data_IF_647835877277
#
_entry.id   IF_647835877277
#
_cell.length_a   1.000
_cell.length_b   1.000
_cell.length_c   1.000
_cell.angle_alpha   90.00
_cell.angle_beta   90.00
_cell.angle_gamma   90.00
#
_symmetry.space_group_name_H-M   'P 1'
#
loop_
_entity.id
_entity.type
_entity.pdbx_description
1 polymer ?
#
# COMPACT_ATOMS: atom_id res chain seq x y z
N UNK A 1 -9.01 14.14 -7.52
CA UNK A 1 -8.98 13.72 -9.14
C UNK A 1 -9.29 12.03 -9.26
N UNK A 2 -9.89 11.56 -10.96
CA UNK A 2 -9.77 10.07 -11.02
C UNK A 2 -8.89 10.02 -11.98
N UNK A 3 -8.22 9.14 -12.10
CA UNK A 3 -7.07 8.13 -12.60
C UNK A 3 -7.90 6.64 -12.76
N UNK A 4 -7.84 6.24 -13.94
CA UNK A 4 -8.05 4.51 -14.04
C UNK A 4 -9.63 4.56 -12.98
N UNK A 5 -10.50 5.22 -12.83
CA UNK A 5 -11.79 5.34 -12.14
C UNK A 5 -11.52 5.30 -10.97
N UNK A 6 -10.37 5.21 -10.44
CA UNK A 6 -10.11 5.19 -8.85
C UNK A 6 -10.43 6.69 -8.44
N UNK A 7 -10.85 7.25 -7.02
CA UNK A 7 -10.35 8.40 -6.51
C UNK A 7 -9.04 9.11 -6.08
N UNK A 8 -8.44 9.48 -6.80
CA UNK A 8 -7.00 9.93 -5.25
C UNK A 8 -7.25 11.84 -5.29
N UNK A 9 -6.76 11.36 -4.23
CA UNK A 9 -5.99 12.52 -3.48
C UNK A 9 -4.84 12.65 -2.97
N UNK A 10 -4.44 14.20 -3.07
CA UNK A 10 -2.93 14.29 -2.95
C UNK A 10 -2.78 15.62 -1.46
N UNK A 11 -2.40 15.24 -0.76
CA UNK A 11 -1.91 16.41 0.42
C UNK A 11 0.02 16.57 0.13
N UNK A 12 0.06 17.99 -0.44
CA UNK A 12 0.95 18.07 -0.83
C UNK A 12 2.02 18.51 0.15
N UNK A 13 3.10 18.17 0.55
CA UNK A 13 4.17 18.41 1.48
C UNK A 13 4.50 19.91 1.21
N UNK A 14 5.80 20.43 1.98
CA UNK A 14 6.23 22.04 1.42
C UNK A 14 6.85 22.09 0.58
N UNK A 15 7.64 21.07 -0.10
CA UNK A 15 8.61 21.32 -1.14
C UNK A 15 8.43 20.01 -2.30
N UNK A 16 8.13 20.48 -3.41
CA UNK A 16 9.05 19.48 -4.53
C UNK A 16 9.16 18.81 -4.40
N UNK A 17 10.21 18.86 -3.26
CA UNK A 17 11.10 17.21 -3.39
C UNK A 17 10.93 16.24 -1.78
N UNK A 18 9.77 17.02 -1.33
CA UNK A 18 9.23 16.24 -0.23
C UNK A 18 8.99 14.90 -0.63
N UNK A 19 9.52 13.65 -0.19
CA UNK A 19 8.92 11.97 -0.06
C UNK A 19 7.57 12.05 -0.40
N UNK A 20 7.44 11.19 -1.41
CA UNK A 20 5.99 10.75 -1.97
C UNK A 20 5.22 9.75 -1.29
N UNK A 21 4.92 9.29 -0.55
CA UNK A 21 4.14 8.12 0.81
C UNK A 21 2.61 7.47 -0.41
N UNK A 22 2.78 6.74 -1.18
CA UNK A 22 1.52 6.24 -2.01
C UNK A 22 0.31 5.34 -0.44
N UNK A 23 -0.34 5.72 -0.33
CA UNK A 23 -1.61 4.72 1.03
C UNK A 23 -2.71 4.41 -0.05
N UNK A 24 -3.15 3.31 0.00
CA UNK A 24 -4.35 2.79 -0.50
C UNK A 24 -5.02 2.59 0.42
N UNK A 25 -6.41 3.09 0.50
CA UNK A 25 -7.49 3.31 1.32
C UNK A 25 -8.56 2.76 0.93
N UNK A 26 -9.66 2.28 1.75
CA UNK A 26 -11.03 2.21 1.54
C UNK A 26 -11.84 2.95 1.35
N UNK A 27 -11.82 3.91 2.13
CA UNK A 27 -13.40 5.12 2.22
C UNK A 27 -12.78 6.26 2.17
N UNK A 28 -11.32 6.32 1.79
CA UNK A 28 -10.72 7.73 1.51
C UNK A 28 -9.99 8.28 2.94
N UNK A 29 -9.88 7.56 4.03
CA UNK A 29 -8.88 7.76 5.17
C UNK A 29 -7.81 8.35 4.96
N UNK A 30 -7.40 8.81 3.78
CA UNK A 30 -5.75 10.01 3.91
C UNK A 30 -6.07 11.12 4.25
N UNK A 31 -7.25 11.78 4.77
CA UNK A 31 -7.36 13.13 4.76
C UNK A 31 -7.00 13.08 6.20
N UNK A 32 -7.76 11.66 6.98
CA UNK A 32 -7.74 11.68 8.51
C UNK A 32 -6.10 11.53 8.79
N UNK A 33 -5.90 10.79 8.10
CA UNK A 33 -3.75 10.48 8.04
C UNK A 33 -3.19 11.23 8.09
N UNK A 34 -3.46 12.29 7.39
CA UNK A 34 -2.94 13.31 6.91
C UNK A 34 -2.81 14.12 8.24
N UNK A 35 -4.12 14.43 8.76
CA UNK A 35 -4.32 15.45 9.45
C UNK A 35 -3.31 15.06 10.46
N UNK A 36 -4.06 13.66 11.03
CA UNK A 36 -2.91 13.48 12.42
C UNK A 36 -1.27 13.33 12.24
N UNK A 37 -0.91 12.88 11.34
CA UNK A 37 0.53 13.41 10.75
C UNK A 37 1.00 14.99 10.97
N UNK A 38 0.05 15.43 10.70
CA UNK A 38 0.03 16.97 10.79
C UNK A 38 0.57 17.55 12.39
N UNK A 39 -0.72 16.92 13.46
CA UNK A 39 -0.61 16.88 14.53
C UNK A 39 0.46 16.47 15.14
N UNK A 40 0.93 15.20 14.64
CA UNK A 40 2.38 14.58 15.60
C UNK A 40 3.33 15.31 15.17
N UNK A 41 3.40 16.71 14.15
CA UNK A 41 4.58 17.26 14.10
C UNK A 41 5.16 16.04 13.25
N UNK A 42 5.16 15.34 12.40
CA UNK A 42 5.60 14.53 11.65
C UNK A 42 6.70 15.18 10.08
N UNK A 43 7.98 14.50 9.87
CA UNK A 43 8.28 15.12 8.43
C UNK A 43 7.60 15.40 7.36
N UNK A 44 7.95 16.69 6.99
CA UNK A 44 7.38 17.00 5.39
C UNK A 44 6.99 15.98 4.86
N UNK A 45 6.19 15.35 3.91
CA UNK A 45 5.92 14.30 2.99
C UNK A 45 4.67 15.07 2.10
N UNK A 46 4.57 14.26 0.69
CA UNK A 46 3.48 14.64 0.16
C UNK A 46 2.88 13.00 0.34
N UNK A 47 1.45 12.82 0.59
CA UNK A 47 0.47 11.95 0.46
C UNK A 47 -0.07 11.60 -0.18
N UNK A 48 -0.09 10.52 -1.41
CA UNK A 48 -1.16 10.15 -2.11
C UNK A 48 -1.88 9.29 -1.92
N UNK A 49 -2.92 9.36 -1.74
CA UNK A 49 -4.18 8.39 -1.40
C UNK A 49 -5.15 7.92 -2.12
N UNK A 50 -5.33 6.94 -2.67
CA UNK A 50 -6.05 6.31 -3.77
C UNK A 50 -6.61 5.42 -2.80
N UNK A 51 -8.06 5.65 -3.09
CA UNK A 51 -8.93 5.08 -3.12
C UNK A 51 -9.51 3.68 -3.53
N UNK A 52 -9.59 2.47 -3.05
CA UNK A 52 -10.01 1.16 -4.01
C UNK A 52 -10.92 0.71 -3.85
N UNK A 53 -12.13 0.31 -4.66
CA UNK A 53 -13.36 -0.19 -4.27
C UNK A 53 -12.97 -1.28 -4.22
N UNK A 54 -12.63 -2.26 -5.14
CA UNK A 54 -12.56 -3.83 -4.82
C UNK A 54 -11.11 -3.69 -4.14
N UNK A 55 -11.37 -4.19 -2.94
CA UNK A 55 -10.28 -4.22 -1.88
C UNK A 55 -9.15 -5.37 -2.19
N UNK A 56 -10.39 -6.41 -1.76
CA UNK A 56 -9.78 -7.50 -1.84
C UNK A 56 -9.22 -8.13 -2.97
N UNK A 57 -9.89 -7.90 -3.99
CA UNK A 57 -9.17 -8.43 -5.54
C UNK A 57 -7.76 -7.27 -5.74
N UNK A 58 -7.69 -5.85 -5.41
CA UNK A 58 -6.86 -5.20 -5.81
C UNK A 58 -5.54 -5.26 -4.94
N UNK A 59 -6.03 -5.84 -3.47
CA UNK A 59 -4.89 -5.66 -2.72
C UNK A 59 -4.09 -7.08 -2.26
N UNK A 60 -4.19 -8.17 -3.28
CA UNK A 60 -4.31 -9.45 -3.19
C UNK A 60 -3.52 -10.06 -4.30
N UNK A 61 -2.26 -11.06 -3.81
CA UNK A 61 -1.29 -11.32 -5.14
C UNK A 61 -1.52 -12.57 -6.06
N UNK A 62 -2.46 -13.28 -5.41
CA UNK A 62 -3.42 -14.49 -6.24
C UNK A 62 -4.34 -14.56 -5.70
N UNK A 63 -5.57 -15.23 -5.95
CA UNK A 63 -6.69 -15.76 -5.84
C UNK A 63 -6.48 -16.77 -4.57
N UNK A 64 -7.00 -16.98 -3.96
CA UNK A 64 -7.79 -17.54 -2.34
C UNK A 64 -8.92 -17.15 -2.11
N UNK A 65 -9.33 -18.46 -1.12
CA UNK A 65 -10.61 -18.71 -0.89
C UNK A 65 -11.05 -17.70 0.08
N UNK A 66 -12.37 -17.13 0.82
CA UNK A 66 -12.55 -16.04 1.68
C UNK A 66 -11.79 -17.15 3.36
N UNK A 67 -11.25 -15.86 3.90
CA UNK A 67 -10.70 -16.09 5.39
C UNK A 67 -11.35 -16.12 6.71
N UNK A 68 -12.57 -15.58 6.14
CA UNK A 68 -14.35 -15.59 7.30
C UNK A 68 -15.81 -15.86 6.54
N UNK A 69 -16.59 -16.45 7.08
CA UNK A 69 -17.67 -16.36 6.10
C UNK A 69 -18.19 -14.98 5.70
N UNK A 70 -18.27 -14.50 6.20
CA UNK A 70 -18.68 -12.48 5.50
C UNK A 70 -17.29 -12.00 4.74
N UNK A 71 -16.54 -13.00 4.27
CA UNK A 71 -15.65 -12.27 2.93
C UNK A 71 -15.89 -12.91 2.02
N UNK A 72 -15.92 -12.32 0.81
CA UNK A 72 -16.46 -12.27 -0.65
C UNK A 72 -14.89 -12.91 -1.21
N UNK A 73 -13.83 -13.31 -0.65
CA UNK A 73 -13.01 -14.54 -1.25
C UNK A 73 -12.09 -13.32 -1.61
N UNK A 74 -10.68 -13.52 -2.42
CA UNK A 74 -9.72 -13.09 -3.19
C UNK A 74 -9.75 -13.20 -4.63
N UNK A 75 -9.57 -12.04 -5.71
CA UNK A 75 -9.56 -12.53 -6.63
C UNK A 75 -7.86 -12.53 -7.13
N UNK A 76 -7.02 -11.87 -6.92
CA UNK A 76 -5.78 -11.93 -6.82
C UNK A 76 -5.04 -10.88 -7.60
N UNK A 77 -5.60 -9.58 -7.78
CA UNK A 77 -5.49 -8.55 -9.23
C UNK A 77 -4.25 -7.41 -8.60
N UNK A 78 -3.44 -7.87 -7.92
CA UNK A 78 -2.36 -6.72 -7.13
C UNK A 78 -1.23 -6.44 -8.54
N UNK A 79 -0.95 -7.63 -9.44
CA UNK A 79 -0.63 -6.98 -10.34
C UNK A 79 -0.70 -6.20 -11.32
N UNK A 80 -1.96 -6.42 -11.76
CA UNK A 80 -2.79 -5.51 -12.47
C UNK A 80 -3.02 -3.87 -11.76
N UNK A 81 -3.32 -3.79 -10.53
CA UNK A 81 -3.00 -2.68 -10.11
C UNK A 81 -2.22 -1.86 -9.72
N UNK A 82 -0.80 -2.84 -9.63
CA UNK A 82 1.20 -2.71 -9.72
C UNK A 82 1.04 -1.74 -11.15
N UNK A 83 0.52 -1.78 -12.26
CA UNK A 83 0.79 -1.55 -13.48
C UNK A 83 0.01 -0.23 -13.34
N UNK A 84 -1.12 -0.05 -13.20
CA UNK A 84 -1.99 0.92 -13.00
C UNK A 84 -0.99 1.93 -12.39
N UNK A 85 -1.14 1.78 -10.97
CA UNK A 85 -0.17 2.42 -9.88
C UNK A 85 1.14 3.00 -10.17
N UNK A 86 2.21 2.49 -11.02
CA UNK A 86 3.20 2.60 -11.22
C UNK A 86 3.68 3.08 -12.61
N UNK A 87 2.72 2.58 -13.62
CA UNK A 87 2.29 3.82 -14.94
C UNK A 87 1.72 4.20 -15.08
N UNK A 88 0.90 4.63 -14.47
CA UNK A 88 -0.19 5.85 -14.83
C UNK A 88 -0.81 7.01 -13.63
N UNK A 89 -1.03 6.09 -12.21
CA UNK A 89 -1.22 7.20 -11.06
C UNK A 89 -0.30 7.57 -10.68
N UNK A 90 0.83 7.25 -9.91
CA UNK A 90 2.15 7.72 -9.96
C UNK A 90 2.88 8.73 -10.55
N UNK A 91 3.06 8.59 -12.44
CA UNK A 91 3.41 9.09 -12.91
C UNK A 91 2.28 10.49 -13.33
N UNK A 92 1.55 10.61 -13.33
CA UNK A 92 -0.07 11.60 -13.63
C UNK A 92 0.06 12.50 -12.18
N UNK A 93 0.49 11.83 -11.15
CA UNK A 93 0.50 12.62 -10.10
C UNK A 93 1.90 13.58 -10.16
N UNK A 94 2.94 13.46 -10.43
CA UNK A 94 4.42 13.75 -10.46
C UNK A 94 4.36 14.85 -11.27
N UNK A 95 3.46 14.51 -12.56
CA UNK A 95 3.40 15.72 -13.85
C UNK A 95 2.95 16.39 -13.45
N UNK A 96 1.52 15.98 -13.07
CA UNK A 96 0.23 17.67 -12.56
C UNK A 96 0.67 18.28 -11.48
N UNK A 97 1.20 17.81 -10.32
CA UNK A 97 1.65 18.81 -8.99
C UNK A 97 3.35 18.87 -9.51
N UNK A 98 3.60 18.50 -10.43
CA UNK A 98 5.16 18.90 -10.69
C UNK A 98 6.56 18.56 -9.62
N UNK A 99 5.94 17.42 -8.78
CA UNK A 99 6.60 16.85 -7.98
C UNK A 99 8.41 16.24 -8.44
N UNK A 100 9.37 16.51 -7.59
CA UNK A 100 10.47 15.84 -7.59
C UNK A 100 10.75 14.94 -6.52
N UNK A 101 9.86 14.14 -5.86
CA UNK A 101 10.15 13.68 -4.74
C UNK A 101 11.69 12.86 -4.58
N UNK A 102 12.12 12.95 -3.41
CA UNK A 102 13.74 12.54 -2.86
C UNK A 102 13.56 10.61 -3.02
N UNK A 103 12.31 10.28 -2.48
CA UNK A 103 12.41 8.77 -3.06
C UNK A 103 10.64 8.63 -3.07
N UNK A 104 10.10 7.31 -3.11
CA UNK A 104 8.89 6.74 -2.93
C UNK A 104 8.84 5.95 -1.86
N UNK A 105 8.00 6.06 -1.26
CA UNK A 105 7.27 4.52 -0.41
C UNK A 105 6.14 4.50 -0.27
N UNK A 106 5.79 3.19 0.05
CA UNK A 106 4.20 2.70 0.11
C UNK A 106 3.95 2.13 1.61
N UNK A 107 3.10 2.59 1.77
CA UNK A 107 2.39 2.52 3.39
C UNK A 107 0.83 1.39 2.73
N UNK A 108 0.76 0.47 4.27
CA UNK A 108 -0.65 0.03 3.85
C UNK A 108 -0.90 -0.45 5.70
N UNK A 109 -2.21 -0.94 5.71
CA UNK A 109 -2.81 -1.70 7.13
C UNK A 109 -3.55 -2.44 6.65
N UNK A 110 -3.68 -4.04 7.17
CA UNK A 110 -4.08 -5.09 6.61
C UNK A 110 -3.63 -5.55 5.55
N UNK A 111 -4.81 -5.80 4.28
CA UNK A 111 -4.43 -6.46 3.10
C UNK A 111 -3.28 -5.62 2.30
N UNK A 112 -3.92 -4.37 2.87
CA UNK A 112 -2.89 -2.76 2.35
C UNK A 112 -1.31 -3.03 2.79
N UNK A 113 -1.14 -3.52 3.45
CA UNK A 113 0.21 -4.08 4.27
C UNK A 113 0.68 -5.02 3.43
N UNK A 114 0.06 -6.58 3.51
CA UNK A 114 0.43 -7.38 2.32
C UNK A 114 1.01 -6.93 0.98
N UNK A 115 0.00 -5.77 0.86
CA UNK A 115 0.11 -5.21 -1.04
C UNK A 115 1.14 -4.69 -1.04
N UNK A 116 1.64 -3.70 0.14
CA UNK A 116 3.04 -2.88 0.04
C UNK A 116 4.15 -3.98 0.09
N UNK A 117 4.18 -4.58 0.78
CA UNK A 117 5.22 -5.80 0.93
C UNK A 117 5.83 -7.03 -0.23
N UNK A 118 3.92 -6.91 -0.81
CA UNK A 118 4.01 -7.59 -2.15
C UNK A 118 4.92 -7.08 -3.12
N UNK A 119 4.48 -5.68 -3.41
CA UNK A 119 4.92 -4.38 -4.25
C UNK A 119 6.43 -4.73 -4.60
N UNK A 120 7.29 -5.22 -3.46
CA UNK A 120 8.66 -4.60 -3.61
C UNK A 120 9.33 -5.52 -4.29
N UNK A 121 8.32 -6.91 -4.74
CA UNK A 121 8.64 -8.06 -5.67
C UNK A 121 8.56 -7.77 -6.81
N UNK A 122 7.56 -6.80 -6.84
CA UNK A 122 6.73 -6.54 -8.58
C UNK A 122 7.37 -5.00 -9.13
N UNK A 123 8.02 -4.39 -8.29
CA UNK A 123 8.21 -2.53 -8.91
C UNK A 123 9.44 -2.18 -8.30
N UNK A 124 10.14 -1.56 -8.88
CA UNK A 124 11.44 -1.17 -7.85
C UNK A 124 11.31 0.35 -8.22
N UNK A 125 10.10 1.21 -8.26
CA UNK A 125 9.69 2.77 -7.82
C UNK A 125 9.67 2.61 -6.46
N UNK A 126 9.92 1.63 -5.71
CA UNK A 126 9.52 1.96 -4.27
C UNK A 126 11.07 1.41 -3.25
N UNK A 127 11.44 2.31 -2.69
CA UNK A 127 12.27 2.63 -1.91
C UNK A 127 12.17 2.14 -0.39
N UNK A 128 11.22 2.79 0.20
CA UNK A 128 10.93 2.38 1.84
C UNK A 128 9.54 1.54 1.67
N UNK A 129 8.76 0.81 2.34
CA UNK A 129 7.51 0.11 2.47
C UNK A 129 7.29 -0.11 4.10
N UNK A 130 5.90 0.08 4.54
CA UNK A 130 5.43 0.05 5.50
C UNK A 130 4.03 -1.01 5.52
N UNK A 131 4.60 -1.72 6.30
CA UNK A 131 2.88 -2.62 6.63
C UNK A 131 2.87 -2.98 8.01
N UNK A 132 1.57 -2.27 8.16
CA UNK A 132 0.85 -2.22 9.82
C UNK A 132 -0.08 -3.12 9.53
N UNK A 133 -0.02 -3.82 10.65
CA UNK A 133 -0.95 -5.16 10.72
C UNK A 133 -0.86 -6.00 9.46
N UNK A 134 -0.12 -6.34 8.66
CA UNK A 134 -0.11 -6.76 7.56
C UNK A 134 -0.99 -8.01 7.74
N UNK A 135 -1.20 -8.18 6.70
CA UNK A 135 -2.32 -9.85 6.43
C UNK A 135 -1.30 -10.88 5.71
N UNK A 136 -0.31 -10.98 6.57
CA UNK A 136 0.96 -12.10 6.43
C UNK A 136 0.63 -13.54 6.59
N UNK A 137 -0.14 -13.96 6.95
CA UNK A 137 -1.29 -14.74 6.76
C UNK A 137 -1.45 -14.88 5.66
N UNK A 138 -1.59 -14.21 4.57
CA UNK A 138 -2.45 -14.83 3.23
C UNK A 138 -1.75 -16.07 2.72
N UNK A 139 -1.96 -17.51 2.37
CA UNK A 139 -1.59 -18.23 1.69
C UNK A 139 -1.02 -18.68 0.85
N UNK A 140 0.44 -18.44 1.32
CA UNK A 140 1.24 -19.09 0.27
C UNK A 140 2.00 -17.59 0.20
N UNK A 141 2.18 -16.79 1.15
CA UNK A 141 2.56 -15.00 1.14
C UNK A 141 4.25 -15.43 1.13
N UNK A 142 4.41 -16.79 2.93
CA UNK A 142 5.78 -16.73 3.09
C UNK A 142 6.41 -17.44 2.37
N UNK A 143 5.66 -18.56 1.87
CA UNK A 143 6.45 -19.45 0.90
C UNK A 143 6.92 -18.61 -0.29
N UNK A 144 6.07 -17.65 -0.78
CA UNK A 144 6.51 -16.71 -1.72
C UNK A 144 7.84 -16.02 -1.88
N UNK A 145 8.04 -15.43 -0.44
CA UNK A 145 8.66 -14.27 -0.15
C UNK A 145 9.81 -14.69 0.18
N UNK A 146 10.15 -16.29 0.41
CA UNK A 146 11.40 -17.29 0.55
C UNK A 146 11.73 -18.06 -0.57
N UNK A 147 11.37 -17.66 -1.98
CA UNK A 147 11.20 -18.62 -3.26
C UNK A 147 12.03 -17.42 -4.19
N UNK A 148 11.14 -16.04 -3.62
CA UNK A 148 11.93 -14.65 -4.56
C UNK A 148 12.51 -13.76 -4.20
N UNK A 149 13.06 -13.28 -4.84
CA UNK A 149 14.16 -12.15 -5.04
C UNK A 149 12.77 -10.85 -5.15
N UNK A 150 13.31 -9.73 -4.33
CA UNK A 150 12.71 -8.20 -4.43
C UNK A 150 13.14 -7.63 -5.64
N UNK A 151 12.27 -7.20 -6.54
CA UNK A 151 12.57 -6.07 -7.66
C UNK A 151 13.67 -4.72 -7.00
N UNK A 152 12.55 -4.68 -5.61
CA UNK A 152 13.39 -3.28 -5.00
C UNK A 152 14.25 -3.34 -4.40
N UNK A 153 15.35 -2.52 -4.58
CA UNK A 153 16.38 -2.54 -3.46
C UNK A 153 15.93 -1.94 -2.22
N UNK A 154 14.90 -2.07 -1.07
CA UNK A 154 14.63 -0.96 0.06
C UNK A 154 15.80 -0.75 0.93
N UNK A 155 15.67 0.49 1.23
CA UNK A 155 16.81 1.16 2.22
C UNK A 155 16.16 0.74 3.63
N UNK A 156 14.73 0.95 3.61
CA UNK A 156 13.80 0.90 4.88
C UNK A 156 12.75 0.09 4.67
N UNK A 157 12.18 -1.29 5.26
CA UNK A 157 11.23 -1.64 5.75
C UNK A 157 10.82 -1.26 7.28
N UNK A 158 9.19 -1.07 7.28
CA UNK A 158 8.92 -0.89 8.48
C UNK A 158 7.53 -1.78 8.71
N UNK A 159 7.33 -3.13 9.76
CA UNK A 159 6.43 -3.94 9.65
C UNK A 159 5.87 -4.00 11.63
N UNK A 160 4.62 -3.48 11.71
CA UNK A 160 4.04 -3.46 12.73
C UNK A 160 2.79 -4.61 13.25
N UNK A 161 3.23 -5.35 14.08
CA UNK A 161 1.58 -5.81 14.46
C UNK A 161 0.76 -5.58 15.94
N UNK A 162 -0.15 -5.80 15.88
CA UNK A 162 -0.74 -5.63 17.26
C UNK A 162 -0.60 -6.86 18.30
N UNK A 163 -0.38 -6.62 19.62
CA UNK A 163 -0.17 -7.50 20.41
C UNK A 163 -1.24 -8.68 20.96
N UNK A 164 -2.67 -8.45 20.33
CA UNK A 164 -3.67 -9.14 20.31
C UNK A 164 -3.82 -10.36 19.13
N UNK A 165 -2.89 -10.23 17.76
CA UNK A 165 -3.07 -10.15 16.30
C UNK A 165 -2.87 -12.38 16.80
N UNK A 166 -1.62 -12.27 17.44
CA UNK A 166 -1.41 -13.66 17.97
C UNK A 166 -2.01 -14.86 18.52
N UNK A 167 -3.39 -13.95 19.22
CA UNK A 167 -4.66 -14.59 19.95
C UNK A 167 -5.93 -14.74 19.35
N UNK A 168 -5.96 -14.55 17.48
CA UNK A 168 -6.84 -14.96 16.96
C UNK A 168 -7.64 -16.08 17.05
N UNK A 169 -9.00 -16.56 17.30
CA UNK A 169 -9.46 -17.80 17.22
C UNK A 169 -9.83 -18.47 15.58
N UNK A 170 -8.95 -17.50 14.34
CA UNK A 170 -9.14 -17.60 13.52
C UNK A 170 -8.11 -18.71 12.62
N UNK A 171 -7.95 -20.25 12.25
CA UNK A 171 -7.08 -21.13 12.19
C UNK A 171 -6.36 -20.93 10.61
N UNK A 172 -6.56 -19.11 10.28
CA UNK A 172 -6.04 -19.17 8.73
C UNK A 172 -5.37 -17.81 9.23
N UNK A 173 -5.40 -17.01 10.10
CA UNK A 173 -5.01 -15.92 10.74
C UNK A 173 -4.14 -16.59 11.52
#
# INVERSE_FOLDING_TARGET
>A
MKVDEREITVFQGEYKTSPLIVLNTVQGEGEEIHKITKELSASDFTLLSVQIDDWNSAMTPWRAEAAASWDSGYEGKADEYIKSLTQRIIPGVIVRYSLCPSFIAIAGYSLGGLFALYSMYRTDIFTRFASVSGSLWYPGFAEYTEKNIPSASPDRIYISLGNKEAKTGNRIM
#
